data_IF_881465278444
#
_entry.id   IF_881465278444
#
_cell.length_a   1.000
_cell.length_b   1.000
_cell.length_c   1.000
_cell.angle_alpha   90.00
_cell.angle_beta   90.00
_cell.angle_gamma   90.00
#
_symmetry.space_group_name_H-M   'P 1'
#
loop_
_entity.id
_entity.type
_entity.pdbx_description
1 polymer ?
#
# COMPACT_ATOMS: atom_id res chain seq x y z
N UNK A 1 26.60 -50.48 -8.51
CA UNK A 1 27.80 -51.14 -8.19
C UNK A 1 29.36 -49.71 -9.27
N UNK A 2 29.61 -49.53 -8.47
CA UNK A 2 30.95 -49.41 -8.41
C UNK A 2 32.39 -49.09 -10.03
N UNK A 3 33.05 -48.44 -9.59
CA UNK A 3 33.79 -47.97 -8.86
C UNK A 3 34.86 -46.74 -9.21
N UNK A 4 35.39 -46.12 -7.83
CA UNK A 4 36.92 -45.81 -7.45
C UNK A 4 37.24 -45.38 -8.49
N UNK A 5 38.39 -44.05 -8.20
CA UNK A 5 39.92 -44.00 -7.55
C UNK A 5 40.39 -42.95 -7.77
N UNK A 6 40.83 -42.72 -6.25
CA UNK A 6 42.07 -42.29 -5.28
C UNK A 6 43.04 -41.66 -5.42
N UNK A 7 43.34 -40.83 -4.31
CA UNK A 7 44.35 -40.29 -3.15
C UNK A 7 45.49 -40.25 -4.19
N UNK A 8 46.16 -38.73 -3.61
CA UNK A 8 48.29 -38.79 -3.33
C UNK A 8 48.32 -37.97 -2.41
N UNK A 9 49.05 -38.54 -1.55
CA UNK A 9 49.52 -37.96 -0.79
C UNK A 9 51.04 -37.59 -0.55
N UNK A 10 51.69 -36.29 -0.38
CA UNK A 10 53.00 -36.15 -0.39
C UNK A 10 53.40 -35.12 1.16
N UNK A 11 54.26 -36.37 1.53
CA UNK A 11 55.01 -35.87 2.61
C UNK A 11 56.13 -35.49 2.19
N UNK A 12 57.11 -34.47 3.18
CA UNK A 12 58.49 -34.44 2.51
C UNK A 12 58.54 -34.29 4.04
N UNK A 13 59.99 -35.21 4.52
CA UNK A 13 60.81 -35.04 5.70
C UNK A 13 61.92 -34.55 5.44
N UNK A 14 62.67 -34.80 6.71
CA UNK A 14 63.87 -34.35 6.31
C UNK A 14 64.57 -32.88 7.44
N UNK A 15 65.45 -32.33 8.04
CA UNK A 15 66.39 -33.47 9.04
C UNK A 15 66.91 -32.30 9.80
N UNK A 16 67.52 -32.67 11.03
CA UNK A 16 68.11 -31.97 12.14
C UNK A 16 69.16 -31.56 12.10
N UNK A 17 70.25 -30.61 11.66
CA UNK A 17 71.23 -30.48 11.67
C UNK A 17 71.68 -29.52 13.36
N UNK A 18 72.22 -30.37 14.26
CA UNK A 18 72.82 -29.48 15.70
C UNK A 18 74.01 -28.73 15.46
N UNK A 19 74.24 -27.68 15.50
CA UNK A 19 75.16 -26.90 15.55
C UNK A 19 75.22 -26.04 16.86
N UNK A 20 75.93 -26.25 17.42
CA UNK A 20 76.67 -25.60 18.87
C UNK A 20 77.19 -24.37 18.58
N UNK A 21 76.85 -23.22 19.09
CA UNK A 21 77.70 -22.00 18.99
C UNK A 21 76.44 -20.61 20.18
N UNK A 22 77.42 -19.97 21.30
CA UNK A 22 77.08 -18.88 22.22
C UNK A 22 75.75 -18.57 22.12
N UNK A 23 75.25 -18.55 23.59
CA UNK A 23 74.75 -17.73 24.07
C UNK A 23 74.71 -16.47 24.30
N UNK A 24 74.06 -15.68 23.17
CA UNK A 24 73.29 -14.31 23.76
C UNK A 24 72.41 -14.17 23.87
N UNK A 25 71.68 -13.68 25.44
CA UNK A 25 70.58 -13.29 25.70
C UNK A 25 70.11 -11.97 25.05
N UNK A 26 69.20 -12.51 24.26
CA UNK A 26 68.24 -11.73 23.64
C UNK A 26 67.25 -10.69 24.63
N UNK A 27 67.85 -9.54 24.92
CA UNK A 27 66.37 -8.70 25.59
C UNK A 27 65.31 -9.28 24.54
N UNK A 28 64.24 -9.08 25.64
CA UNK A 28 62.80 -9.29 25.29
C UNK A 28 62.35 -8.80 24.24
N UNK A 29 62.21 -8.66 23.46
CA UNK A 29 62.12 -7.65 22.01
C UNK A 29 60.34 -7.97 22.70
N UNK A 30 59.50 -6.63 22.22
CA UNK A 30 58.23 -6.91 22.65
C UNK A 30 57.60 -7.01 21.47
N UNK A 31 57.03 -8.19 21.44
CA UNK A 31 56.06 -8.86 20.21
C UNK A 31 55.59 -7.43 19.73
N UNK A 32 55.43 -7.28 18.28
CA UNK A 32 54.74 -5.75 17.91
C UNK A 32 53.60 -6.55 18.34
N UNK A 33 52.41 -5.65 19.13
CA UNK A 33 51.33 -5.46 19.28
C UNK A 33 50.30 -5.52 17.81
N UNK A 34 49.55 -6.28 17.63
CA UNK A 34 49.24 -6.30 16.67
C UNK A 34 47.48 -5.68 16.81
N UNK A 35 47.51 -4.27 16.68
CA UNK A 35 46.63 -3.88 16.97
C UNK A 35 45.50 -4.37 15.57
N UNK A 36 44.11 -5.26 16.13
CA UNK A 36 43.08 -5.27 15.16
C UNK A 36 42.62 -4.32 14.60
N UNK A 37 42.23 -3.77 13.41
CA UNK A 37 40.97 -2.22 13.31
C UNK A 37 39.70 -2.58 13.75
N UNK A 38 39.73 -1.62 14.60
CA UNK A 38 38.52 -0.91 15.55
C UNK A 38 37.47 -1.62 14.74
N UNK A 39 35.91 -2.13 14.50
CA UNK A 39 35.02 -2.60 13.89
C UNK A 39 34.77 -1.19 13.96
N UNK A 40 34.26 -0.24 12.78
CA UNK A 40 33.77 0.83 12.52
C UNK A 40 32.35 0.59 12.78
N UNK A 41 31.50 0.31 13.56
CA UNK A 41 30.52 0.53 13.39
C UNK A 41 30.05 1.52 12.73
N UNK A 42 29.37 1.47 11.58
CA UNK A 42 29.04 2.43 10.60
C UNK A 42 27.27 2.94 11.47
N UNK A 43 27.55 4.09 11.47
CA UNK A 43 25.94 5.34 12.54
C UNK A 43 24.89 4.92 11.20
N UNK A 44 24.51 4.52 11.52
CA UNK A 44 23.07 4.75 10.58
C UNK A 44 21.99 5.83 11.24
N UNK A 45 21.57 6.68 10.32
CA UNK A 45 20.63 7.94 10.44
C UNK A 45 19.56 6.92 10.82
N UNK A 46 18.54 7.59 11.46
CA UNK A 46 17.28 7.36 11.69
C UNK A 46 16.03 8.27 11.79
N UNK A 47 15.07 7.71 10.71
CA UNK A 47 14.01 8.64 10.59
C UNK A 47 12.84 7.89 11.24
N UNK A 48 11.50 9.11 11.78
CA UNK A 48 10.44 8.16 12.17
C UNK A 48 9.30 9.32 11.54
N UNK A 49 8.45 8.73 10.68
CA UNK A 49 7.06 9.14 10.10
C UNK A 49 8.12 10.72 9.32
N UNK A 50 8.98 10.60 8.65
CA UNK A 50 9.83 11.85 8.45
C UNK A 50 10.61 12.89 9.36
N UNK A 51 10.82 12.89 10.69
CA UNK A 51 11.48 13.36 11.15
C UNK A 51 12.70 12.87 11.69
N UNK A 52 13.76 12.97 11.56
CA UNK A 52 15.21 12.63 11.69
C UNK A 52 15.23 12.39 13.28
N UNK A 53 15.84 11.32 13.83
CA UNK A 53 16.09 11.17 15.15
C UNK A 53 17.26 11.80 15.60
N UNK A 54 17.89 11.93 16.61
CA UNK A 54 18.92 12.33 17.20
C UNK A 54 19.88 11.25 18.09
N UNK A 55 18.95 10.24 18.14
CA UNK A 55 19.83 8.74 18.60
C UNK A 55 19.74 8.36 16.80
N UNK A 56 21.51 7.90 17.08
CA UNK A 56 21.75 6.99 15.72
C UNK A 56 21.08 5.63 15.64
N UNK A 57 20.93 5.17 15.04
CA UNK A 57 21.73 3.17 14.93
C UNK A 57 23.22 3.20 14.48
N UNK A 58 22.75 1.41 14.36
CA UNK A 58 24.34 1.28 13.79
C UNK A 58 23.88 0.05 13.20
N UNK A 59 25.02 -0.48 12.27
CA UNK A 59 24.80 -2.05 11.42
C UNK A 59 25.30 -2.99 12.14
N UNK A 60 24.02 -3.63 12.78
CA UNK A 60 24.89 -5.11 13.47
C UNK A 60 25.64 -5.89 12.74
N UNK A 61 25.92 -7.43 13.66
CA UNK A 61 27.44 -7.96 13.04
C UNK A 61 27.10 -8.76 11.94
N UNK A 62 28.49 -8.26 11.17
CA UNK A 62 28.37 -8.39 9.55
C UNK A 62 27.84 -7.47 8.53
N UNK A 63 27.40 -6.67 9.06
CA UNK A 63 26.60 -5.79 8.07
C UNK A 63 25.24 -6.29 7.42
N UNK A 64 24.40 -7.46 8.46
CA UNK A 64 23.37 -7.74 7.88
C UNK A 64 22.09 -6.97 7.75
N UNK A 65 21.52 -6.33 8.84
CA UNK A 65 20.73 -5.26 9.36
C UNK A 65 20.94 -4.44 10.12
N UNK A 66 20.75 -3.25 10.26
CA UNK A 66 20.23 -1.91 10.84
C UNK A 66 20.07 -2.17 12.50
N UNK A 67 20.44 -2.08 13.17
CA UNK A 67 19.96 -1.79 14.35
C UNK A 67 19.57 -0.45 15.04
N UNK A 68 18.00 -0.09 15.83
CA UNK A 68 17.61 0.65 15.68
C UNK A 68 17.51 1.20 17.05
N UNK A 69 17.70 2.27 17.64
CA UNK A 69 17.64 2.72 19.19
C UNK A 69 16.06 2.13 19.51
N UNK A 70 15.72 1.48 20.26
CA UNK A 70 14.22 0.61 20.36
C UNK A 70 13.33 1.76 21.54
N UNK A 71 13.99 2.71 22.24
CA UNK A 71 13.16 3.69 22.61
C UNK A 71 12.75 5.10 21.69
N UNK A 72 13.77 5.67 21.65
CA UNK A 72 13.59 6.79 20.51
C UNK A 72 12.59 6.43 18.98
N UNK A 73 12.73 5.35 18.72
CA UNK A 73 11.86 4.69 17.61
C UNK A 73 10.27 4.73 18.04
N UNK A 74 10.63 3.99 18.82
CA UNK A 74 8.83 3.28 19.93
C UNK A 74 7.99 4.47 20.23
N UNK A 75 8.81 5.75 21.13
CA UNK A 75 7.87 6.46 21.44
C UNK A 75 7.42 7.82 20.30
N UNK A 76 8.75 7.81 19.46
CA UNK A 76 7.93 8.32 18.26
C UNK A 76 7.22 7.68 17.29
N UNK A 77 7.19 6.69 17.62
CA UNK A 77 5.95 6.08 16.87
C UNK A 77 4.45 5.73 17.89
N UNK A 78 4.54 6.66 18.79
CA UNK A 78 3.75 6.48 20.23
C UNK A 78 3.84 5.16 21.37
N UNK A 79 4.07 4.12 21.20
CA UNK A 79 4.39 3.34 21.96
C UNK A 79 4.44 4.23 23.47
N UNK A 80 3.85 3.64 24.37
CA UNK A 80 4.36 3.32 25.97
C UNK A 80 5.65 2.31 26.40
N UNK A 81 6.72 2.52 26.76
CA UNK A 81 7.87 1.83 27.29
C UNK A 81 7.28 2.05 28.68
N UNK A 82 8.03 0.33 29.41
CA UNK A 82 7.99 0.20 30.54
C UNK A 82 9.25 -0.61 30.93
N UNK A 83 10.25 -0.11 31.47
CA UNK A 83 11.78 -0.75 31.99
C UNK A 83 11.50 -1.80 32.83
N UNK A 84 11.95 -3.23 33.05
CA UNK A 84 11.92 -4.00 33.90
C UNK A 84 13.38 -4.48 34.51
N UNK A 85 14.20 -3.77 35.32
CA UNK A 85 15.44 -4.18 35.52
C UNK A 85 15.93 -5.38 36.08
N UNK A 86 14.87 -6.18 37.00
CA UNK A 86 15.22 -7.50 37.42
C UNK A 86 15.47 -8.90 36.21
N UNK A 87 15.04 -8.37 34.80
CA UNK A 87 15.01 -9.44 33.81
C UNK A 87 15.62 -8.45 32.31
N UNK A 88 16.37 -7.48 32.78
CA UNK A 88 16.64 -6.69 31.52
C UNK A 88 15.67 -6.72 29.85
N UNK A 89 14.66 -6.55 30.69
CA UNK A 89 13.58 -6.49 29.74
C UNK A 89 12.53 -5.07 29.32
N UNK A 90 11.58 -5.06 28.16
CA UNK A 90 11.34 -3.68 28.13
C UNK A 90 9.81 -3.93 27.28
N UNK A 91 8.80 -3.86 28.22
CA UNK A 91 7.41 -3.81 27.57
C UNK A 91 6.87 -2.77 26.87
N UNK A 92 6.47 -2.51 25.58
CA UNK A 92 6.27 -2.14 24.44
C UNK A 92 4.43 -1.97 24.47
N UNK A 93 3.43 -1.02 24.48
CA UNK A 93 2.32 -0.78 24.51
C UNK A 93 1.45 0.33 23.66
N UNK A 94 0.88 0.08 22.54
CA UNK A 94 0.23 1.23 21.85
C UNK A 94 -1.12 0.35 21.64
N UNK A 95 -2.51 0.93 21.82
CA UNK A 95 -3.51 0.48 21.70
C UNK A 95 -3.31 -1.14 22.18
N UNK A 96 -3.93 -2.05 20.98
CA UNK A 96 -4.09 -3.86 20.99
C UNK A 96 -2.34 -4.13 20.87
N UNK A 97 -1.60 -3.73 20.52
CA UNK A 97 -0.29 -4.13 20.37
C UNK A 97 0.72 -3.85 21.73
N UNK A 98 0.88 -5.16 22.05
CA UNK A 98 1.65 -5.43 22.72
C UNK A 98 3.05 -6.14 22.82
N UNK A 99 4.11 -6.02 23.39
CA UNK A 99 5.25 -7.21 22.94
C UNK A 99 6.11 -7.09 24.29
N UNK A 100 7.20 -7.61 24.36
CA UNK A 100 8.02 -7.49 25.45
C UNK A 100 9.79 -7.87 24.88
N UNK A 101 10.06 -7.12 24.61
CA UNK A 101 11.95 -7.26 24.11
C UNK A 101 13.22 -7.50 25.34
N UNK A 102 13.51 -8.57 25.10
CA UNK A 102 14.78 -8.94 26.60
C UNK A 102 15.88 -8.59 25.76
N UNK A 103 16.94 -8.42 26.54
CA UNK A 103 18.23 -8.07 26.61
C UNK A 103 19.05 -9.15 25.62
N UNK A 104 19.56 -9.38 24.74
CA UNK A 104 20.16 -10.41 24.61
C UNK A 104 20.10 -11.98 23.98
N UNK A 105 18.62 -11.65 24.17
CA UNK A 105 17.31 -12.55 23.56
C UNK A 105 17.10 -12.28 21.98
N UNK A 106 16.99 -13.55 21.42
CA UNK A 106 16.59 -13.54 19.80
C UNK A 106 14.92 -13.85 20.22
N UNK A 107 13.73 -13.40 20.87
CA UNK A 107 12.75 -14.06 20.68
C UNK A 107 12.10 -12.82 21.43
N UNK A 108 10.89 -13.00 20.94
CA UNK A 108 10.03 -11.77 20.74
C UNK A 108 8.58 -12.29 20.84
N UNK A 109 7.70 -11.39 20.79
CA UNK A 109 5.56 -11.81 21.04
C UNK A 109 5.27 -11.24 20.12
N UNK A 110 4.20 -12.10 19.39
CA UNK A 110 3.63 -11.55 18.15
C UNK A 110 2.24 -12.19 18.93
N UNK A 111 1.23 -11.82 19.03
CA UNK A 111 -0.40 -12.28 18.87
C UNK A 111 -0.38 -13.15 20.17
N UNK A 112 0.47 -13.52 21.18
CA UNK A 112 0.80 -14.25 22.61
C UNK A 112 1.58 -15.96 21.79
N UNK A 113 2.65 -15.75 20.78
CA UNK A 113 3.21 -16.47 20.52
C UNK A 113 4.91 -16.10 20.15
N UNK A 114 5.75 -16.68 20.33
CA UNK A 114 7.37 -16.68 20.34
C UNK A 114 7.37 -16.61 19.18
N UNK A 115 8.31 -15.24 18.56
CA UNK A 115 8.88 -15.09 17.23
C UNK A 115 10.65 -14.90 17.29
N UNK A 116 11.31 -15.33 16.58
CA UNK A 116 12.46 -15.22 16.14
C UNK A 116 12.76 -14.19 15.22
N UNK A 117 13.81 -13.55 15.54
CA UNK A 117 13.89 -12.00 13.75
C UNK A 117 15.18 -12.69 13.64
N UNK A 118 15.89 -13.77 14.25
CA UNK A 118 17.49 -13.88 13.57
C UNK A 118 18.77 -12.94 14.52
N UNK A 119 18.49 -12.01 14.90
CA UNK A 119 19.22 -11.22 15.34
C UNK A 119 18.47 -10.51 17.08
N UNK A 120 19.13 -10.68 18.27
CA UNK A 120 19.19 -10.41 19.34
C UNK A 120 18.82 -8.86 19.48
N UNK A 121 18.41 -8.18 20.59
CA UNK A 121 18.25 -7.15 21.03
C UNK A 121 19.38 -6.69 21.89
N UNK A 122 20.36 -5.53 21.65
CA UNK A 122 21.74 -5.64 21.91
C UNK A 122 21.56 -4.18 23.02
N UNK A 123 22.37 -4.29 23.93
CA UNK A 123 22.26 -2.98 24.80
C UNK A 123 23.96 -2.27 24.80
N UNK A 124 23.73 -1.01 23.87
CA UNK A 124 25.18 -0.61 24.31
C UNK A 124 25.28 0.79 23.98
N UNK A 125 26.00 1.50 24.86
CA UNK A 125 26.24 2.84 25.65
C UNK A 125 25.02 3.01 26.50
N UNK A 126 24.40 2.24 27.03
CA UNK A 126 23.23 2.26 27.83
C UNK A 126 21.66 2.62 27.18
N UNK A 127 22.08 2.33 25.98
CA UNK A 127 21.04 1.84 24.86
C UNK A 127 20.52 0.69 24.67
N UNK A 128 19.61 0.45 24.40
CA UNK A 128 18.72 -1.05 24.19
C UNK A 128 18.56 -0.79 22.38
N UNK A 129 18.83 -1.77 21.55
CA UNK A 129 18.79 -1.86 20.36
C UNK A 129 17.87 -2.52 19.95
N UNK A 130 17.37 -2.61 18.80
CA UNK A 130 17.09 -3.92 18.20
C UNK A 130 16.92 -3.81 16.52
N UNK A 131 16.97 -5.21 16.07
CA UNK A 131 16.69 -5.35 14.40
C UNK A 131 15.95 -4.42 13.95
N UNK A 132 15.89 -3.71 12.61
CA UNK A 132 14.98 -3.22 11.38
C UNK A 132 13.53 -3.98 11.25
N UNK A 133 13.96 -5.55 11.41
CA UNK A 133 13.07 -6.20 11.29
C UNK A 133 12.06 -6.41 12.31
N UNK A 134 12.39 -6.23 13.35
CA UNK A 134 11.64 -5.75 14.77
C UNK A 134 10.41 -4.67 14.53
N UNK A 135 10.83 -3.65 13.99
CA UNK A 135 9.54 -2.88 13.55
C UNK A 135 8.59 -2.97 12.77
N UNK A 136 9.26 -4.16 11.40
CA UNK A 136 8.82 -4.54 10.44
C UNK A 136 7.74 -5.76 11.23
N UNK A 137 8.09 -6.80 11.44
CA UNK A 137 7.38 -7.86 12.39
C UNK A 137 6.83 -7.73 13.14
N UNK A 138 6.99 -7.09 14.53
CA UNK A 138 6.54 -7.09 15.68
C UNK A 138 5.65 -5.87 15.88
N UNK A 139 5.83 -4.92 15.58
CA UNK A 139 5.23 -3.37 15.35
C UNK A 139 4.22 -3.48 14.08
N UNK A 140 4.34 -4.04 13.27
CA UNK A 140 3.51 -4.36 12.06
C UNK A 140 4.14 -2.45 11.07
N UNK A 141 4.78 -2.46 11.12
CA UNK A 141 5.51 -0.56 10.70
C UNK A 141 6.23 -1.28 9.70
N UNK A 142 6.57 -0.16 8.75
CA UNK A 142 7.29 -0.15 7.60
C UNK A 142 8.47 0.17 7.65
N UNK A 143 9.73 -0.33 6.89
CA UNK A 143 11.17 -0.43 7.62
C UNK A 143 11.65 0.12 6.00
N UNK A 144 12.05 1.05 5.61
CA UNK A 144 12.99 1.63 4.40
C UNK A 144 14.30 1.71 4.58
N UNK A 145 15.48 1.11 3.63
CA UNK A 145 17.04 1.09 3.94
C UNK A 145 17.58 1.96 2.46
N UNK A 146 18.02 3.87 2.62
CA UNK A 146 18.29 4.36 1.76
C UNK A 146 20.02 4.72 1.92
N UNK A 147 20.70 4.27 1.57
CA UNK A 147 22.16 4.06 1.91
C UNK A 147 22.10 3.81 3.20
N UNK A 148 23.22 5.28 4.22
CA UNK A 148 22.97 4.33 5.86
C UNK A 148 22.13 5.45 6.59
N UNK A 149 20.82 5.63 5.66
CA UNK A 149 19.41 6.19 6.00
C UNK A 149 18.57 4.94 6.73
N UNK A 150 17.89 4.96 7.20
CA UNK A 150 16.87 4.17 7.71
C UNK A 150 15.43 4.75 8.34
N UNK A 151 14.51 4.75 7.33
CA UNK A 151 13.26 5.49 7.65
C UNK A 151 12.07 4.55 7.83
N UNK A 152 11.31 4.96 9.35
CA UNK A 152 10.50 3.71 10.04
C UNK A 152 8.87 4.89 9.84
N UNK A 153 8.12 4.00 9.92
CA UNK A 153 6.71 4.06 10.03
C UNK A 153 5.54 3.15 10.17
N UNK A 154 4.84 3.81 10.55
CA UNK A 154 3.36 2.64 11.52
C UNK A 154 2.49 2.59 10.01
N UNK A 155 3.01 3.45 9.03
CA UNK A 155 1.76 3.43 7.58
C UNK A 155 1.87 1.95 7.29
N UNK A 156 1.01 1.24 7.31
CA UNK A 156 0.90 0.06 6.61
C UNK A 156 1.00 0.20 5.27
N UNK A 157 1.87 0.25 4.52
CA UNK A 157 2.03 0.08 2.91
C UNK A 157 0.99 -0.82 2.87
N UNK A 158 -0.47 -0.71 2.37
CA UNK A 158 -1.39 -1.80 2.13
C UNK A 158 -0.54 -2.08 0.48
N UNK A 159 -0.30 -3.34 0.30
CA UNK A 159 0.06 -3.49 -1.10
C UNK A 159 -1.26 -2.67 -2.10
N UNK A 160 -0.95 -1.65 -2.83
CA UNK A 160 -2.05 -1.05 -3.82
C UNK A 160 -2.18 -1.48 -4.64
N UNK A 161 -3.34 -1.40 -5.48
CA UNK A 161 -3.90 -1.87 -6.74
C UNK A 161 -4.59 -0.85 -7.18
N UNK A 162 -4.51 -0.58 -8.31
CA UNK A 162 -5.52 0.40 -9.16
C UNK A 162 -6.22 -0.36 -10.16
N UNK A 163 -7.78 0.23 -9.53
CA UNK A 163 -9.06 -0.21 -10.20
C UNK A 163 -9.80 1.23 -11.21
N UNK A 164 -9.34 1.20 -12.77
CA UNK A 164 -10.56 2.17 -13.64
C UNK A 164 -11.63 1.66 -13.38
N UNK A 165 -12.84 2.68 -13.57
CA UNK A 165 -14.06 2.32 -13.44
C UNK A 165 -14.90 4.00 -13.49
N UNK A 166 -16.10 3.27 -14.17
CA UNK A 166 -16.79 4.64 -14.19
C UNK A 166 -17.84 5.44 -13.10
N UNK A 167 -18.16 6.27 -12.29
CA UNK A 167 -18.24 6.49 -10.90
C UNK A 167 -20.13 6.47 -11.18
N UNK A 168 -20.96 5.73 -10.35
CA UNK A 168 -22.19 4.99 -10.36
C UNK A 168 -22.95 5.86 -9.28
N UNK A 169 -22.05 6.34 -8.21
CA UNK A 169 -22.62 6.14 -6.85
C UNK A 169 -21.81 7.25 -5.89
N UNK A 170 -22.06 8.17 -5.46
CA UNK A 170 -20.66 8.80 -4.43
C UNK A 170 -21.73 9.44 -2.97
N UNK A 171 -21.50 8.65 -2.34
CA UNK A 171 -22.37 8.49 -0.63
C UNK A 171 -21.62 8.73 0.66
N UNK A 172 -21.80 10.47 0.90
CA UNK A 172 -21.05 10.58 2.27
C UNK A 172 -21.84 10.21 3.57
N UNK A 173 -21.40 9.30 4.17
CA UNK A 173 -22.14 8.41 5.54
C UNK A 173 -22.03 9.28 6.57
N UNK A 174 -20.84 9.70 6.61
CA UNK A 174 -20.49 10.66 7.42
C UNK A 174 -19.33 12.18 6.79
N UNK A 175 -18.97 13.03 7.53
CA UNK A 175 -18.41 14.12 7.03
C UNK A 175 -16.82 13.41 6.87
N UNK A 176 -16.42 12.47 7.48
CA UNK A 176 -15.03 11.88 7.22
C UNK A 176 -14.78 10.35 5.93
N UNK A 177 -16.09 9.85 6.00
CA UNK A 177 -16.35 8.97 5.43
C UNK A 177 -17.23 9.12 4.05
N UNK A 178 -16.52 8.93 3.23
CA UNK A 178 -18.09 8.72 1.86
C UNK A 178 -17.27 7.43 0.94
N UNK A 179 -18.49 6.97 0.67
CA UNK A 179 -18.90 6.01 -0.50
C UNK A 179 -18.40 6.01 -1.95
N UNK A 180 -17.77 5.53 -2.88
CA UNK A 180 -17.39 5.84 -4.32
C UNK A 180 -17.98 4.35 -5.12
N UNK A 181 -18.91 4.43 -5.31
CA UNK A 181 -19.36 2.91 -6.37
C UNK A 181 -18.84 3.48 -8.10
N UNK A 182 -17.87 2.76 -8.03
CA UNK A 182 -17.79 2.50 -9.55
C UNK A 182 -17.65 1.11 -10.08
N UNK A 183 -17.52 1.19 -11.90
CA UNK A 183 -17.90 0.30 -12.95
C UNK A 183 -19.46 -0.66 -12.98
N UNK A 184 -19.88 -0.48 -12.03
CA UNK A 184 -21.58 -0.79 -11.76
C UNK A 184 -22.43 -0.19 -10.87
N UNK A 185 -23.47 -1.01 -10.42
CA UNK A 185 -24.62 -0.62 -9.60
C UNK A 185 -25.07 -1.97 -8.86
N UNK A 186 -25.46 -1.55 -7.58
CA UNK A 186 -26.65 -2.50 -7.06
C UNK A 186 -24.88 -3.26 -6.38
N UNK A 187 -25.29 -4.44 -6.46
CA UNK A 187 -24.32 -5.88 -5.83
C UNK A 187 -22.73 -5.85 -7.32
N UNK A 188 -22.80 -5.20 -8.01
CA UNK A 188 -21.82 -5.51 -9.22
C UNK A 188 -20.51 -4.19 -8.80
N UNK A 189 -19.31 -4.70 -9.42
CA UNK A 189 -18.40 -3.34 -9.22
C UNK A 189 -18.03 -3.05 -8.18
N UNK A 190 -17.27 -1.71 -7.52
CA UNK A 190 -16.43 -1.84 -6.74
C UNK A 190 -16.68 -0.79 -5.98
N UNK A 191 -16.67 -0.58 -4.66
CA UNK A 191 -17.38 0.31 -3.57
C UNK A 191 -15.48 1.05 -2.89
N UNK A 192 -15.21 2.34 -3.26
CA UNK A 192 -14.24 2.87 -2.32
C UNK A 192 -14.39 3.63 -1.38
N UNK A 193 -14.03 3.22 -0.03
CA UNK A 193 -14.06 3.79 0.76
C UNK A 193 -12.93 4.84 0.72
N UNK A 194 -13.80 6.47 0.98
CA UNK A 194 -12.74 7.35 0.77
C UNK A 194 -12.59 8.70 1.94
N UNK A 195 -11.67 8.84 2.29
CA UNK A 195 -11.36 9.75 3.57
C UNK A 195 -10.83 10.91 3.79
N UNK A 196 -10.33 11.55 5.03
CA UNK A 196 -9.28 13.02 4.92
C UNK A 196 -8.13 12.50 4.47
N UNK A 197 -7.59 11.54 4.18
CA UNK A 197 -6.00 11.46 3.50
C UNK A 197 -6.14 10.69 2.47
N UNK A 198 -7.64 10.31 1.76
CA UNK A 198 -7.39 10.42 -0.13
C UNK A 198 -7.15 11.46 -0.97
N UNK A 199 -6.04 11.67 -1.58
CA UNK A 199 -5.91 12.54 -3.13
C UNK A 199 -6.83 12.50 -3.93
N UNK A 200 -7.41 13.50 -4.81
CA UNK A 200 -7.77 13.64 -5.67
C UNK A 200 -7.09 14.26 -6.71
N UNK A 201 -6.94 14.11 -8.07
CA UNK A 201 -5.94 15.01 -8.65
C UNK A 201 -6.76 14.19 -10.26
N UNK A 202 -7.05 15.62 -11.12
CA UNK A 202 -6.60 15.20 -13.06
C UNK A 202 -5.46 14.24 -12.98
N UNK A 203 -5.70 13.68 -14.34
CA UNK A 203 -4.76 12.95 -15.21
C UNK A 203 -3.49 14.01 -15.87
N UNK A 204 -3.50 15.49 -15.73
CA UNK A 204 -2.65 15.88 -15.90
C UNK A 204 -2.07 16.56 -14.23
N UNK A 205 -2.03 16.27 -13.20
CA UNK A 205 -1.90 16.19 -11.84
C UNK A 205 -2.35 17.69 -11.49
N UNK A 206 -3.28 18.48 -11.89
CA UNK A 206 -4.41 19.34 -11.33
C UNK A 206 -4.83 18.70 -10.03
N UNK A 207 -5.07 19.40 -8.84
CA UNK A 207 -5.18 19.15 -7.37
C UNK A 207 -6.97 19.54 -7.95
N UNK A 208 -7.53 18.38 -7.06
CA UNK A 208 -8.87 18.57 -7.22
C UNK A 208 -9.47 17.86 -5.64
N UNK A 209 -10.97 18.29 -5.39
CA UNK A 209 -11.62 18.07 -4.10
C UNK A 209 -12.75 16.51 -4.70
N UNK A 210 -13.06 16.64 -3.30
CA UNK A 210 -14.03 15.30 -3.22
C UNK A 210 -15.65 15.92 -3.93
N UNK A 211 -15.50 17.51 -3.83
CA UNK A 211 -16.98 17.98 -4.32
C UNK A 211 -16.92 18.33 -5.98
N UNK A 212 -15.54 18.11 -6.51
CA UNK A 212 -15.24 17.82 -8.01
C UNK A 212 -15.71 16.82 -8.63
N UNK A 213 -15.80 15.69 -7.53
CA UNK A 213 -16.11 14.36 -8.42
C UNK A 213 -18.07 14.09 -8.51
N UNK A 214 -18.48 13.64 -9.74
CA UNK A 214 -20.01 13.88 -10.09
C UNK A 214 -19.62 11.88 -10.82
N UNK A 215 -20.95 11.54 -10.68
CA UNK A 215 -21.36 10.45 -11.31
C UNK A 215 -21.37 10.46 -12.59
N UNK A 216 -20.64 9.55 -13.80
CA UNK A 216 -20.28 9.35 -14.93
C UNK A 216 -19.18 9.83 -14.94
N UNK A 217 -18.07 10.29 -14.11
CA UNK A 217 -16.60 10.64 -14.57
C UNK A 217 -16.14 9.27 -14.32
N UNK A 218 -15.38 8.71 -15.05
CA UNK A 218 -14.29 7.52 -15.45
C UNK A 218 -12.80 7.91 -14.17
N UNK A 219 -12.46 6.97 -13.30
CA UNK A 219 -11.64 7.60 -12.63
C UNK A 219 -11.17 6.52 -12.33
N UNK A 220 -9.28 6.44 -12.49
CA UNK A 220 -8.43 5.41 -11.55
C UNK A 220 -8.69 5.99 -10.13
N UNK A 221 -8.70 4.62 -9.68
CA UNK A 221 -8.93 4.67 -7.86
C UNK A 221 -7.06 3.63 -7.30
N UNK A 222 -6.47 4.45 -7.05
CA UNK A 222 -5.53 3.37 -6.18
C UNK A 222 -5.92 3.16 -4.89
N UNK A 223 -5.80 1.99 -4.55
CA UNK A 223 -6.61 1.39 -3.33
C UNK A 223 -5.66 -0.03 -2.77
N UNK A 224 -6.22 -0.39 -1.58
CA UNK A 224 -5.80 -1.93 -0.80
C UNK A 224 -6.04 -2.85 -2.04
N UNK A 225 -5.09 -3.95 -1.59
CA UNK A 225 -5.11 -5.12 -2.23
C UNK A 225 -6.09 -5.70 -1.15
N UNK A 226 -6.26 -5.73 -0.25
CA UNK A 226 -7.26 -6.12 1.03
C UNK A 226 -8.47 -5.68 0.42
N UNK A 227 -9.63 -6.35 0.13
CA UNK A 227 -10.66 -5.76 0.15
C UNK A 227 -12.02 -7.08 1.06
N UNK A 228 -13.13 -6.09 1.19
CA UNK A 228 -14.28 -7.40 1.60
C UNK A 228 -14.44 -8.25 0.70
N UNK A 229 -15.58 -9.14 1.49
CA UNK A 229 -15.85 -10.39 0.91
C UNK A 229 -17.35 -10.05 0.57
N UNK A 230 -17.98 -8.84 0.72
CA UNK A 230 -19.06 -8.61 0.90
C UNK A 230 -19.44 -8.31 -1.17
N UNK A 231 -21.05 -8.38 -1.67
CA UNK A 231 -21.13 -7.70 -2.81
C UNK A 231 -22.23 -6.29 -2.58
N UNK A 232 -21.25 -5.51 -3.22
CA UNK A 232 -20.12 -5.21 -4.08
C UNK A 232 -18.59 -5.28 -2.83
N UNK A 233 -17.81 -5.80 -3.38
CA UNK A 233 -16.33 -5.99 -2.21
C UNK A 233 -16.20 -4.29 -1.82
N UNK A 234 -15.70 -3.96 -1.10
CA UNK A 234 -15.14 -2.38 -0.60
C UNK A 234 -14.01 -2.71 -0.09
N UNK A 235 -13.47 -1.26 -0.65
CA UNK A 235 -11.89 -1.10 -0.07
C UNK A 235 -11.37 -0.08 -0.10
N UNK A 236 -10.70 0.68 1.13
CA UNK A 236 -10.16 1.93 0.93
C UNK A 236 -9.24 2.59 -0.11
N UNK A 237 -9.49 3.78 -0.32
CA UNK A 237 -8.72 4.11 -1.65
C UNK A 237 -7.99 5.73 -0.94
N UNK A 238 -7.06 5.71 -1.38
CA UNK A 238 -6.10 6.62 -0.97
C UNK A 238 -5.22 7.77 -2.09
N UNK A 239 -5.70 7.60 -3.90
CA UNK A 239 -5.31 8.31 -4.53
C UNK A 239 -6.78 7.61 -5.71
N UNK A 240 -7.10 9.05 -6.10
CA UNK A 240 -8.22 9.27 -6.75
C UNK A 240 -7.87 10.26 -8.32
N UNK A 241 -7.63 9.78 -9.41
CA UNK A 241 -7.44 10.43 -10.77
C UNK A 241 -8.51 10.39 -11.55
N UNK A 242 -8.83 11.58 -11.94
CA UNK A 242 -10.14 11.87 -12.98
C UNK A 242 -8.89 11.71 -14.62
N UNK A 243 -10.26 10.84 -15.28
CA UNK A 243 -9.74 10.62 -16.41
C UNK A 243 -10.40 11.35 -17.61
N UNK A 244 -11.49 12.05 -17.30
CA UNK A 244 -12.19 12.91 -18.23
C UNK A 244 -11.92 14.09 -18.00
N UNK A 245 -11.92 14.76 -19.13
CA UNK A 245 -11.38 16.06 -19.21
C UNK A 245 -12.42 16.86 -19.22
N UNK A 246 -13.94 16.33 -19.68
CA UNK A 246 -15.01 17.28 -19.24
C UNK A 246 -15.78 17.19 -18.16
N UNK A 247 -15.98 17.95 -17.30
CA UNK A 247 -16.63 17.91 -16.32
C UNK A 247 -17.89 18.38 -16.34
N UNK A 248 -18.85 17.61 -16.04
CA UNK A 248 -20.63 17.62 -16.12
C UNK A 248 -21.33 18.04 -14.75
N UNK A 249 -20.69 18.76 -13.84
CA UNK A 249 -20.69 19.17 -12.66
C UNK A 249 -22.63 19.13 -12.33
N UNK A 250 -23.51 18.26 -11.41
CA UNK A 250 -24.64 18.06 -11.72
C UNK A 250 -25.49 17.43 -12.79
N UNK A 251 -24.17 16.15 -12.64
CA UNK A 251 -24.91 15.13 -13.87
C UNK A 251 -25.79 14.28 -12.83
N UNK A 252 -26.95 13.16 -13.72
CA UNK A 252 -27.55 12.59 -12.84
C UNK A 252 -27.50 11.54 -14.09
N UNK A 253 -28.04 10.34 -13.56
CA UNK A 253 -28.02 9.06 -14.03
C UNK A 253 -28.84 7.93 -13.73
N UNK A 254 -29.57 7.18 -14.70
CA UNK A 254 -30.65 6.10 -14.57
C UNK A 254 -30.07 4.62 -15.15
N UNK A 255 -29.77 3.72 -14.49
CA UNK A 255 -29.41 2.30 -14.93
C UNK A 255 -30.66 1.55 -15.16
N UNK A 256 -30.02 0.93 -16.08
CA UNK A 256 -31.75 0.16 -16.66
C UNK A 256 -31.00 -0.44 -18.43
N UNK A 257 -32.64 -0.78 -18.73
CA UNK A 257 -32.40 -1.74 -20.20
C UNK A 257 -32.78 -0.48 -20.86
N UNK A 258 -32.14 -0.69 -22.91
CA UNK A 258 -32.92 -0.03 -23.73
C UNK A 258 -34.13 -0.64 -23.97
N UNK A 259 -35.09 -0.25 -23.51
CA UNK A 259 -36.63 -0.47 -24.34
C UNK A 259 -36.87 -0.35 -25.49
N UNK A 260 -36.46 0.38 -25.95
CA UNK A 260 -36.82 0.85 -27.81
C UNK A 260 -35.30 2.16 -28.21
N UNK A 261 -35.01 1.41 -29.34
CA UNK A 261 -34.37 2.62 -30.00
C UNK A 261 -34.87 3.08 -31.37
N UNK A 262 -34.73 4.82 -31.26
CA UNK A 262 -35.88 5.46 -31.82
C UNK A 262 -35.18 5.70 -33.17
N UNK A 263 -35.86 5.54 -34.89
CA UNK A 263 -35.10 6.50 -36.06
C UNK A 263 -34.12 7.15 -35.67
N UNK A 264 -34.26 8.30 -34.65
CA UNK A 264 -33.26 9.60 -34.31
C UNK A 264 -32.04 8.81 -33.81
N UNK A 265 -31.88 8.20 -33.73
CA UNK A 265 -30.98 7.46 -32.61
C UNK A 265 -30.70 7.57 -31.08
N UNK A 266 -32.28 8.30 -31.05
CA UNK A 266 -32.71 8.14 -28.97
C UNK A 266 -32.86 6.71 -28.67
N UNK A 267 -32.49 6.36 -26.95
CA UNK A 267 -32.97 5.56 -26.60
C UNK A 267 -34.04 5.24 -25.33
N UNK A 268 -34.93 4.71 -25.03
CA UNK A 268 -35.95 5.12 -24.28
C UNK A 268 -35.00 3.90 -23.40
N UNK A 269 -34.65 4.19 -22.25
CA UNK A 269 -34.15 3.74 -21.26
C UNK A 269 -35.07 3.64 -19.59
N UNK A 270 -35.09 2.32 -19.37
CA UNK A 270 -35.82 2.16 -18.01
C UNK A 270 -35.27 1.59 -17.54
N UNK A 271 -35.24 1.76 -15.82
CA UNK A 271 -34.67 1.03 -14.82
C UNK A 271 -35.00 1.98 -13.71
N UNK A 272 -33.83 1.97 -12.65
CA UNK A 272 -33.80 2.91 -11.57
C UNK A 272 -32.49 4.06 -11.97
N UNK A 273 -33.37 5.21 -11.28
CA UNK A 273 -32.34 6.51 -10.72
C UNK A 273 -31.45 6.42 -9.96
N UNK A 274 -30.45 6.92 -10.39
CA UNK A 274 -29.22 6.74 -9.67
C UNK A 274 -28.94 7.85 -8.36
N UNK A 275 -29.87 9.16 -8.69
CA UNK A 275 -30.24 9.98 -7.24
C UNK A 275 -31.48 10.23 -6.84
N UNK A 276 -32.23 10.86 -6.30
CA UNK A 276 -32.77 10.90 -6.06
C UNK A 276 -33.68 12.01 -6.87
N UNK A 277 -33.32 12.62 -7.90
CA UNK A 277 -33.53 13.93 -9.35
C UNK A 277 -33.26 12.70 -10.47
N UNK A 278 -32.98 11.47 -10.25
CA UNK A 278 -32.92 10.97 -11.26
C UNK A 278 -34.32 9.73 -11.73
N UNK A 279 -34.76 10.53 -12.91
CA UNK A 279 -35.92 9.45 -13.13
C UNK A 279 -35.73 8.20 -13.63
N UNK A 280 -36.40 7.17 -13.22
CA UNK A 280 -36.59 5.57 -13.43
C UNK A 280 -36.39 5.29 -14.75
N UNK A 281 -37.80 6.33 -15.44
CA UNK A 281 -37.31 6.19 -17.56
C UNK A 281 -37.19 7.60 -17.79
N UNK A 282 -36.22 7.20 -19.16
CA UNK A 282 -35.54 8.49 -19.46
C UNK A 282 -35.80 8.11 -21.11
N UNK A 283 -36.10 9.24 -21.89
CA UNK A 283 -35.60 9.46 -23.27
C UNK A 283 -33.55 9.73 -23.31
N UNK A 284 -33.02 9.05 -23.47
CA UNK A 284 -31.41 9.72 -23.73
C UNK A 284 -31.21 10.35 -25.36
N UNK A 285 -31.30 11.21 -25.81
CA UNK A 285 -30.53 11.89 -26.98
C UNK A 285 -28.87 11.54 -27.22
N UNK A 286 -28.58 10.83 -28.25
CA UNK A 286 -26.94 10.40 -27.88
C UNK A 286 -26.25 10.62 -29.12
N UNK A 287 -25.33 12.04 -29.09
CA UNK A 287 -24.67 13.09 -30.26
C UNK A 287 -23.37 12.52 -30.50
N UNK A 288 -22.38 13.13 -31.46
CA UNK A 288 -21.14 12.86 -31.36
C UNK A 288 -20.37 12.92 -30.21
N UNK A 289 -20.62 13.52 -29.46
CA UNK A 289 -19.88 14.10 -28.39
C UNK A 289 -20.35 12.54 -27.25
N UNK A 290 -21.17 11.78 -27.01
CA UNK A 290 -21.60 11.23 -25.88
C UNK A 290 -20.62 9.83 -26.10
N UNK A 291 -20.47 10.13 -24.72
CA UNK A 291 -18.92 8.84 -24.83
C UNK A 291 -19.80 7.77 -24.82
N UNK A 292 -19.26 6.77 -25.02
CA UNK A 292 -19.96 4.92 -24.95
C UNK A 292 -18.54 4.29 -24.81
N UNK A 293 -18.92 3.52 -23.31
CA UNK A 293 -17.76 2.91 -22.51
C UNK A 293 -18.47 1.95 -22.25
N UNK A 294 -17.46 0.66 -21.51
CA UNK A 294 -17.78 -0.08 -20.66
C UNK A 294 -17.58 0.52 -19.48
N UNK A 295 -17.78 -0.40 -17.92
CA UNK A 295 -17.74 -0.06 -16.52
C UNK A 295 -16.33 0.18 -16.20
N UNK A 296 -15.14 -0.16 -16.75
CA UNK A 296 -14.48 0.36 -16.43
C UNK A 296 -13.34 1.47 -17.17
N UNK A 297 -14.63 1.94 -18.17
CA UNK A 297 -14.16 3.26 -18.94
C UNK A 297 -13.69 2.98 -20.45
N UNK A 298 -13.22 1.92 -20.73
CA UNK A 298 -13.04 1.28 -22.19
C UNK A 298 -13.65 1.81 -23.20
N UNK A 299 -13.58 2.34 -24.40
CA UNK A 299 -14.44 2.84 -25.82
C UNK A 299 -15.27 1.35 -26.19
N UNK A 300 -16.82 1.71 -25.88
CA UNK A 300 -17.56 0.46 -26.75
C UNK A 300 -18.40 0.69 -27.66
N UNK A 301 -18.76 0.23 -28.86
CA UNK A 301 -19.11 0.21 -30.23
C UNK A 301 -20.26 0.98 -30.06
N UNK A 302 -20.89 2.14 -30.61
CA UNK A 302 -22.20 2.42 -30.65
C UNK A 302 -23.23 1.23 -31.06
N UNK A 303 -23.30 -0.10 -32.06
CA UNK A 303 -23.52 -0.87 -32.06
C UNK A 303 -24.38 -1.70 -30.75
N UNK A 304 -23.38 -1.27 -29.68
CA UNK A 304 -23.86 -2.21 -28.33
C UNK A 304 -25.30 -1.91 -27.95
N UNK A 305 -25.36 -0.73 -28.25
CA UNK A 305 -26.87 0.40 -28.20
C UNK A 305 -28.27 0.03 -28.56
N UNK A 306 -28.04 -1.54 -28.48
CA UNK A 306 -30.06 -2.17 -29.12
C UNK A 306 -30.90 -2.19 -27.90
N UNK A 307 -31.50 -2.44 -28.23
CA UNK A 307 -32.82 -2.64 -27.25
C UNK A 307 -32.57 -4.50 -26.73
N UNK A 308 -32.65 -4.07 -25.12
CA UNK A 308 -32.77 -5.38 -24.60
C UNK A 308 -30.95 -4.92 -23.96
N UNK A 309 -30.26 -3.95 -24.09
CA UNK A 309 -28.72 -4.16 -23.55
C UNK A 309 -29.30 -3.12 -22.55
N UNK A 310 -28.27 -3.51 -21.34
CA UNK A 310 -28.35 -2.38 -20.05
C UNK A 310 -27.28 -2.08 -20.39
N UNK A 311 -27.39 -0.61 -19.86
CA UNK A 311 -26.61 0.22 -19.40
C UNK A 311 -26.96 1.31 -18.84
N UNK A 312 -25.85 2.10 -18.26
CA UNK A 312 -26.37 3.20 -17.03
C UNK A 312 -25.90 4.48 -18.43
N UNK A 313 -26.87 5.62 -18.13
CA UNK A 313 -26.79 6.28 -18.86
C UNK A 313 -26.53 7.51 -17.99
N UNK A 314 -25.82 8.34 -18.76
CA UNK A 314 -25.30 9.58 -17.79
C UNK A 314 -26.03 10.85 -18.30
N UNK A 315 -26.77 12.16 -17.68
CA UNK A 315 -26.97 12.96 -18.34
C UNK A 315 -26.72 14.30 -17.29
N UNK A 316 -27.60 15.70 -18.07
CA UNK A 316 -27.92 16.76 -17.18
C UNK A 316 -28.69 16.72 -16.76
N UNK A 317 -28.92 17.38 -15.02
CA UNK A 317 -30.15 17.79 -14.29
C UNK A 317 -31.38 18.41 -15.08
N UNK A 318 -31.20 19.11 -16.63
CA UNK A 318 -31.79 19.77 -17.38
C UNK A 318 -32.96 18.68 -18.10
N UNK A 319 -33.65 18.30 -18.18
CA UNK A 319 -34.43 17.43 -18.61
C UNK A 319 -35.99 18.25 -19.56
N UNK A 320 -36.39 17.82 -20.41
CA UNK A 320 -37.54 18.18 -21.20
C UNK A 320 -38.99 17.95 -19.44
N UNK A 321 -40.21 18.67 -20.15
CA UNK A 321 -41.11 18.28 -19.14
C UNK A 321 -42.16 17.33 -19.62
N UNK A 322 -41.82 16.27 -20.55
CA UNK A 322 -42.74 15.37 -21.45
C UNK A 322 -42.62 13.92 -20.29
N UNK A 323 -43.12 13.03 -20.46
CA UNK A 323 -43.65 11.75 -19.95
C UNK A 323 -43.03 10.72 -21.01
N UNK A 324 -41.89 9.71 -20.96
CA UNK A 324 -40.92 10.17 -20.14
C UNK A 324 -39.92 11.42 -20.33
N UNK A 325 -39.54 11.93 -19.68
CA UNK A 325 -38.52 13.27 -19.68
C UNK A 325 -37.60 12.47 -20.99
N UNK A 326 -36.92 13.80 -21.61
CA UNK A 326 -36.06 13.87 -22.16
C UNK A 326 -34.42 14.71 -22.11
N UNK A 327 -33.42 13.86 -22.37
CA UNK A 327 -32.42 14.47 -21.69
C UNK A 327 -31.15 14.41 -22.81
N UNK A 328 -30.09 15.50 -22.88
CA UNK A 328 -28.99 14.76 -23.57
C UNK A 328 -28.15 13.62 -22.95
N UNK A 329 -27.16 12.67 -23.08
CA UNK A 329 -26.53 11.81 -22.58
C UNK A 329 -25.21 12.47 -23.09
N UNK A 330 -24.23 12.44 -21.95
CA UNK A 330 -23.14 12.71 -22.32
C UNK A 330 -22.02 11.95 -22.26
N UNK A 331 -22.48 10.27 -21.44
CA UNK A 331 -21.56 9.47 -21.02
C UNK A 331 -22.78 8.37 -20.84
N UNK A 332 -22.76 7.17 -21.57
CA UNK A 332 -23.40 5.67 -21.75
C UNK A 332 -22.37 4.77 -21.67
N UNK A 333 -22.46 4.22 -20.30
CA UNK A 333 -21.78 2.83 -19.69
C UNK A 333 -22.82 1.64 -20.44
N UNK A 334 -21.96 0.84 -20.86
CA UNK A 334 -22.54 -0.53 -21.21
C UNK A 334 -22.36 -1.70 -20.42
N UNK A 335 -23.34 -2.44 -19.81
CA UNK A 335 -22.93 -3.54 -19.42
C UNK A 335 -22.53 -4.58 -20.32
N UNK A 336 -20.89 -4.64 -20.38
CA UNK A 336 -20.36 -5.88 -20.84
C UNK A 336 -20.35 -7.44 -20.20
N UNK A 337 -21.15 -8.46 -20.78
CA UNK A 337 -20.64 -9.15 -19.59
C UNK A 337 -19.30 -9.93 -19.77
N UNK A 338 -19.10 -9.57 -17.99
CA UNK A 338 -16.94 -9.75 -18.17
C UNK A 338 -17.13 -11.66 -18.04
N UNK A 339 -16.27 -12.22 -18.88
CA UNK A 339 -15.71 -13.37 -18.62
C UNK A 339 -14.76 -13.20 -17.70
#
# INVERSE_FOLDING_TARGET
MKPLMTRSLAILSVSSMLATGAAYAASPEAAPVQIQPISANLDVTVQVNGTALTDLGFLGANGAEAMLPLRAVTESLGFKLTWHPETYSVDLVKGNVFTTVKTGEDRYTINKMFTELGTAPQLVDSKLYVPASFVKTILHGSVATEGNAVSVSLKEEAKKVQSTGVITSIQTIKPDHTMIHIQDVGTGGIVLNVGPETTYQMLDGSELTLADLHVGLTITAEHSLAMTMSLPPQTSASNITVLDTAVHKGSVGTAGVIEDVRENGSLLLKGEGLSETSPDEVVLTVSADTAIVDGKGEPVDKAALTKGAKIIGFYGPMMTKSLPPISQAWKIVVETDNE
#
